data_IF_983546241061
#
_entry.id   IF_983546241061
#
_cell.length_a   1.000
_cell.length_b   1.000
_cell.length_c   1.000
_cell.angle_alpha   90.00
_cell.angle_beta   90.00
_cell.angle_gamma   90.00
#
_symmetry.space_group_name_H-M   'P 1'
#
loop_
_entity.id
_entity.type
_entity.pdbx_description
1 polymer ?
#
# COMPACT_ATOMS: atom_id res chain seq x y z
N UNK A 1 -12.24 -11.93 13.71
CA UNK A 1 -11.34 -10.73 12.83
C UNK A 1 -12.36 -9.58 13.62
N UNK A 2 -11.79 -8.63 14.72
CA UNK A 2 -12.44 -7.53 15.16
C UNK A 2 -13.09 -6.33 14.48
N UNK A 3 -14.44 -5.93 14.73
CA UNK A 3 -15.11 -5.42 14.02
C UNK A 3 -13.99 -4.01 12.67
N UNK A 4 -12.88 -3.89 13.82
CA UNK A 4 -12.14 -2.26 13.06
C UNK A 4 -11.45 -3.05 11.72
N UNK A 5 -11.42 -4.14 11.37
CA UNK A 5 -10.00 -4.68 10.14
C UNK A 5 -11.25 -4.71 8.77
N UNK A 6 -12.44 -4.39 9.04
CA UNK A 6 -13.09 -4.28 7.27
C UNK A 6 -13.45 -2.41 7.26
N UNK A 7 -13.36 -1.51 8.03
CA UNK A 7 -13.23 -0.23 7.33
C UNK A 7 -12.19 0.19 6.46
N UNK A 8 -12.59 1.32 5.18
CA UNK A 8 -11.35 0.97 4.70
C UNK A 8 -10.80 2.35 4.98
N UNK A 9 -9.56 2.44 4.72
CA UNK A 9 -8.69 3.45 4.79
C UNK A 9 -9.12 4.90 4.32
N UNK A 10 -10.08 4.98 2.72
CA UNK A 10 -10.71 6.26 3.04
C UNK A 10 -12.06 6.65 3.91
N UNK A 11 -12.85 5.82 4.75
CA UNK A 11 -13.66 6.23 5.70
C UNK A 11 -12.73 6.52 7.19
N UNK A 12 -11.77 5.69 7.68
CA UNK A 12 -11.11 5.67 8.47
C UNK A 12 -9.85 6.69 8.48
N UNK A 13 -9.42 6.83 7.09
CA UNK A 13 -8.72 8.41 7.15
C UNK A 13 -8.60 8.75 5.76
N UNK A 14 -9.70 10.15 5.29
CA UNK A 14 -9.97 10.54 4.02
C UNK A 14 -8.73 10.87 3.84
N UNK A 15 -8.25 11.83 4.77
CA UNK A 15 -6.57 12.65 4.20
C UNK A 15 -5.95 11.95 4.08
N UNK A 16 -5.60 11.13 4.63
CA UNK A 16 -4.10 10.22 4.06
C UNK A 16 -4.56 9.31 2.38
N UNK A 17 -5.89 9.13 2.61
CA UNK A 17 -6.48 8.19 1.07
C UNK A 17 -6.46 9.15 0.13
N UNK A 18 -6.65 10.83 0.07
CA UNK A 18 -6.40 11.70 -0.72
C UNK A 18 -4.93 12.17 -0.93
N UNK A 19 -4.04 11.81 0.05
CA UNK A 19 -2.77 12.03 -0.05
C UNK A 19 -2.31 10.97 -1.41
N UNK A 20 -2.78 10.08 -1.15
CA UNK A 20 -2.13 8.84 -1.70
C UNK A 20 -2.71 8.93 -3.21
N UNK A 21 -3.96 9.06 -3.88
CA UNK A 21 -4.85 9.72 -4.90
C UNK A 21 -4.08 10.15 -5.43
N UNK A 22 -3.67 11.84 -5.05
CA UNK A 22 -2.42 12.65 -5.38
C UNK A 22 -1.58 12.20 -5.89
N UNK A 23 -0.64 11.44 -4.99
CA UNK A 23 0.20 10.77 -5.63
C UNK A 23 0.60 9.71 -6.73
N UNK A 24 -0.81 8.83 -6.56
CA UNK A 24 -1.18 8.14 -8.01
C UNK A 24 -1.17 8.97 -8.97
N UNK A 25 -1.37 10.20 -9.12
CA UNK A 25 -1.98 10.77 -10.26
C UNK A 25 -0.54 11.60 -10.90
N UNK A 26 0.23 11.68 -9.53
CA UNK A 26 1.79 12.33 -9.94
C UNK A 26 2.40 11.68 -10.81
N UNK A 27 2.15 10.55 -10.04
CA UNK A 27 3.06 9.21 -10.93
C UNK A 27 2.73 9.07 -12.32
N UNK A 28 1.25 8.98 -12.49
CA UNK A 28 0.45 8.67 -14.08
C UNK A 28 1.22 10.17 -14.37
N UNK A 29 1.21 11.25 -14.63
CA UNK A 29 1.55 12.27 -15.55
C UNK A 29 2.89 12.59 -15.57
N UNK A 30 4.08 11.74 -14.98
CA UNK A 30 4.88 12.49 -15.14
C UNK A 30 6.16 11.63 -15.62
N UNK A 31 7.09 11.36 -16.37
CA UNK A 31 7.60 10.69 -17.16
C UNK A 31 8.85 10.97 -15.87
N UNK A 32 8.97 9.25 -15.05
CA UNK A 32 10.31 9.36 -14.29
C UNK A 32 11.35 8.71 -14.81
N UNK A 33 13.24 9.38 -14.51
CA UNK A 33 13.81 9.41 -15.46
C UNK A 33 15.38 8.87 -13.86
N UNK A 34 14.44 8.60 -12.85
CA UNK A 34 15.04 8.26 -11.70
C UNK A 34 15.85 6.87 -12.18
N UNK A 35 16.93 6.11 -12.52
CA UNK A 35 17.17 4.65 -12.74
C UNK A 35 17.06 4.07 -11.89
N UNK A 36 17.24 4.22 -10.38
CA UNK A 36 16.84 3.52 -9.39
C UNK A 36 15.08 3.41 -8.38
N UNK A 37 14.67 4.34 -9.71
CA UNK A 37 13.02 3.93 -9.38
C UNK A 37 12.82 3.00 -10.23
N UNK A 38 11.11 2.56 -9.74
CA UNK A 38 10.28 1.28 -10.30
C UNK A 38 9.00 1.21 -10.01
N UNK A 39 7.98 1.05 -10.72
CA UNK A 39 6.58 0.82 -9.99
C UNK A 39 6.77 -0.84 -9.86
N UNK A 40 6.10 -1.49 -8.94
CA UNK A 40 5.67 -2.64 -8.25
C UNK A 40 4.82 -3.06 -8.90
N UNK A 41 4.59 -4.26 -9.41
CA UNK A 41 2.96 -5.25 -9.58
C UNK A 41 2.34 -5.13 -8.91
N UNK A 42 0.80 -4.63 -9.29
CA UNK A 42 -0.31 -5.10 -8.29
C UNK A 42 -0.03 -6.23 -7.58
N UNK A 43 0.05 -7.33 -7.75
CA UNK A 43 0.22 -8.68 -6.89
C UNK A 43 1.74 -8.40 -5.96
N UNK A 44 2.08 -7.60 -6.28
CA UNK A 44 3.48 -7.66 -4.84
C UNK A 44 2.94 -6.59 -3.79
N UNK A 45 2.00 -5.60 -4.07
CA UNK A 45 1.17 -4.81 -3.28
C UNK A 45 -0.06 -4.97 -2.41
N UNK A 46 -0.51 -5.56 -3.33
CA UNK A 46 -1.66 -6.99 -2.66
C UNK A 46 -1.13 -8.02 -1.69
N UNK A 47 0.24 -8.51 -1.71
CA UNK A 47 0.73 -9.71 -1.25
C UNK A 47 1.19 -8.71 -0.14
N UNK A 48 2.01 -7.54 0.23
CA UNK A 48 2.30 -6.29 1.52
C UNK A 48 1.22 -6.14 1.97
N UNK A 49 -0.71 -5.83 1.58
CA UNK A 49 -1.52 -5.71 2.36
C UNK A 49 -1.70 -6.62 3.05
N UNK A 50 -1.49 -8.18 3.47
CA UNK A 50 -2.00 -9.57 3.88
C UNK A 50 -2.05 -9.44 5.36
N UNK A 51 -2.71 -10.40 5.62
CA UNK A 51 -2.40 -10.74 6.92
C UNK A 51 -0.83 -11.47 7.84
N UNK A 52 0.13 -11.41 6.93
CA UNK A 52 1.05 -11.67 7.15
C UNK A 52 1.58 -10.53 8.07
N UNK A 53 1.40 -9.27 7.80
CA UNK A 53 2.08 -8.19 8.58
C UNK A 53 1.43 -8.56 10.35
N UNK A 54 0.18 -9.53 10.40
CA UNK A 54 -0.13 -9.76 11.79
C UNK A 54 0.64 -10.58 12.63
N UNK A 55 2.20 -11.00 11.44
CA UNK A 55 2.30 -12.55 12.15
C UNK A 55 3.97 -12.18 12.76
N UNK A 56 4.27 -12.35 13.83
CA UNK A 56 5.61 -12.46 14.51
C UNK A 56 6.02 -13.92 14.09
N UNK A 57 6.97 -14.16 13.82
CA UNK A 57 7.70 -15.26 13.22
C UNK A 57 9.46 -15.64 13.60
N UNK A 58 9.70 -15.71 14.60
CA UNK A 58 10.80 -15.57 15.09
C UNK A 58 11.66 -17.68 14.54
N UNK A 59 12.80 -17.49 13.79
CA UNK A 59 13.42 -18.83 13.95
C UNK A 59 13.42 -19.50 12.42
N UNK A 60 13.59 -20.04 12.22
CA UNK A 60 13.99 -20.52 10.60
C UNK A 60 12.42 -21.23 10.35
N UNK A 61 12.14 -21.52 8.88
CA UNK A 61 11.00 -22.09 8.30
C UNK A 61 10.66 -23.53 9.30
#
# INVERSE_FOLDING_TARGET
MPAHHRTTLADSDPTVAAILNREVKRQQDHLELIASENHSSAAVREAMGSVLTDKYAEGYP
#
